data_IF_428304953180
#
_entry.id   IF_428304953180
#
_cell.length_a   1.000
_cell.length_b   1.000
_cell.length_c   1.000
_cell.angle_alpha   90.00
_cell.angle_beta   90.00
_cell.angle_gamma   90.00
#
_symmetry.space_group_name_H-M   'P 1'
#
loop_
_entity.id
_entity.type
_entity.pdbx_description
1 polymer ?
#
# COMPACT_ATOMS: atom_id res chain seq x y z
N UNK A 1 -57.18 25.77 -1.58
CA UNK A 1 -55.05 25.43 -2.56
C UNK A 1 -55.46 25.50 -4.28
N UNK A 2 -54.35 26.11 -4.46
CA UNK A 2 -54.11 26.39 -6.04
C UNK A 2 -53.64 25.09 -6.78
N UNK A 3 -54.01 25.17 -7.33
CA UNK A 3 -53.02 23.91 -8.56
C UNK A 3 -51.61 23.86 -8.79
N UNK A 4 -51.29 25.45 -8.65
CA UNK A 4 -50.08 25.64 -8.69
C UNK A 4 -49.00 25.13 -7.42
N UNK A 5 -49.30 25.40 -6.41
CA UNK A 5 -49.05 24.92 -5.11
C UNK A 5 -49.03 23.30 -4.99
N UNK A 6 -49.94 22.52 -5.99
CA UNK A 6 -50.35 21.57 -5.31
C UNK A 6 -48.95 20.64 -6.36
N UNK A 7 -48.74 21.42 -8.01
CA UNK A 7 -47.83 20.93 -9.17
C UNK A 7 -46.54 21.19 -7.92
N UNK A 8 -46.22 22.29 -7.28
CA UNK A 8 -45.08 22.63 -7.07
C UNK A 8 -44.72 20.86 -5.63
N UNK A 9 -45.62 20.86 -4.81
CA UNK A 9 -45.50 19.64 -3.47
C UNK A 9 -45.25 18.58 -4.27
N UNK A 10 -46.12 18.05 -5.64
CA UNK A 10 -45.32 16.65 -5.86
C UNK A 10 -44.36 16.77 -6.64
N UNK A 11 -44.21 17.73 -7.32
CA UNK A 11 -42.23 17.77 -7.92
C UNK A 11 -41.64 17.90 -7.24
N UNK A 12 -41.79 18.57 -6.03
CA UNK A 12 -40.35 18.22 -4.55
C UNK A 12 -40.34 17.17 -4.31
N UNK A 13 -41.75 16.40 -3.64
CA UNK A 13 -41.47 14.88 -3.09
C UNK A 13 -41.31 14.07 -4.25
N UNK A 14 -41.37 14.27 -5.79
CA UNK A 14 -40.56 13.11 -6.51
C UNK A 14 -39.18 13.59 -6.29
N UNK A 15 -39.01 14.78 -6.69
CA UNK A 15 -37.40 14.62 -6.64
C UNK A 15 -36.93 14.54 -5.44
N UNK A 16 -37.22 14.17 -4.34
CA UNK A 16 -36.82 13.91 -2.33
C UNK A 16 -36.87 12.35 -2.73
N UNK A 17 -38.08 12.00 -3.99
CA UNK A 17 -37.85 10.46 -3.57
C UNK A 17 -36.88 9.77 -4.79
N UNK A 18 -36.80 10.39 -5.91
CA UNK A 18 -35.79 10.07 -6.43
C UNK A 18 -34.08 10.15 -5.63
N UNK A 19 -33.96 11.31 -4.90
CA UNK A 19 -33.05 11.12 -4.72
C UNK A 19 -32.09 10.21 -3.71
N UNK A 20 -33.13 9.94 -2.99
CA UNK A 20 -33.53 9.04 -1.55
C UNK A 20 -32.72 7.81 -2.24
N UNK A 21 -33.84 7.08 -3.05
CA UNK A 21 -33.34 5.33 -4.15
C UNK A 21 -31.82 5.92 -4.83
N UNK A 22 -31.12 7.01 -5.49
CA UNK A 22 -29.96 6.99 -5.40
C UNK A 22 -28.98 7.15 -4.41
N UNK A 23 -29.44 7.28 -3.58
CA UNK A 23 -28.17 7.09 -2.36
C UNK A 23 -28.43 5.55 -1.71
N UNK A 24 -29.75 4.70 -1.26
CA UNK A 24 -29.79 3.96 -0.67
C UNK A 24 -29.08 2.49 -2.03
N UNK A 25 -29.15 3.04 -2.91
CA UNK A 25 -28.42 2.09 -4.23
C UNK A 25 -27.48 2.06 -3.96
N UNK A 26 -26.96 3.09 -4.11
CA UNK A 26 -25.06 3.19 -4.05
C UNK A 26 -24.56 2.83 -2.41
N UNK A 27 -25.47 2.86 -1.55
CA UNK A 27 -25.27 2.46 -0.09
C UNK A 27 -25.04 0.85 -0.27
N UNK A 28 -26.07 0.29 -0.65
CA UNK A 28 -25.77 -1.25 -1.12
C UNK A 28 -24.83 -2.07 -1.69
N UNK A 29 -24.59 -1.33 -2.72
CA UNK A 29 -23.32 -1.82 -3.74
C UNK A 29 -22.04 -1.73 -2.56
N UNK A 30 -21.81 -0.95 -1.76
CA UNK A 30 -20.13 -0.50 -0.91
C UNK A 30 -20.64 -1.63 -0.39
N UNK A 31 -21.76 -2.12 0.57
CA UNK A 31 -22.05 -2.85 1.85
C UNK A 31 -21.85 -4.40 1.14
N UNK A 32 -22.34 -4.91 -0.25
CA UNK A 32 -21.96 -6.08 -0.51
C UNK A 32 -20.56 -6.42 -1.00
N UNK A 33 -19.94 -5.20 -1.42
CA UNK A 33 -18.73 -5.30 -1.75
C UNK A 33 -17.73 -5.64 -0.46
N UNK A 34 -18.04 -5.16 0.31
CA UNK A 34 -17.21 -5.68 1.77
C UNK A 34 -17.98 -6.98 2.26
N UNK A 35 -18.67 -7.84 1.89
CA UNK A 35 -18.82 -9.12 2.29
C UNK A 35 -17.79 -9.93 1.24
N UNK A 36 -17.66 -9.86 -0.02
CA UNK A 36 -17.26 -10.49 -0.99
C UNK A 36 -15.67 -11.18 -1.27
N UNK A 37 -14.61 -10.26 0.00
CA UNK A 37 -13.44 -10.55 -0.01
C UNK A 37 -13.09 -11.47 1.44
N UNK A 38 -13.41 -12.65 0.75
CA UNK A 38 -12.31 -13.87 2.18
C UNK A 38 -10.88 -13.54 1.46
N UNK A 39 -9.69 -13.09 2.29
CA UNK A 39 -8.55 -12.80 1.93
C UNK A 39 -7.77 -14.19 1.81
N UNK A 40 -6.56 -14.26 0.66
CA UNK A 40 -6.24 -14.90 0.37
C UNK A 40 -5.41 -16.30 1.46
N UNK A 41 -5.77 -17.27 2.14
CA UNK A 41 -5.31 -18.05 3.17
C UNK A 41 -3.79 -17.77 3.22
N UNK A 42 -3.26 -17.47 3.91
CA UNK A 42 -1.62 -17.31 4.38
C UNK A 42 -1.06 -18.79 3.83
N UNK A 43 -0.36 -19.03 3.06
CA UNK A 43 0.41 -20.56 3.24
C UNK A 43 0.47 -21.10 4.16
N UNK A 44 0.38 -22.36 4.86
CA UNK A 44 0.31 -23.11 5.41
C UNK A 44 1.76 -23.48 6.22
N UNK A 45 2.56 -22.40 7.04
CA UNK A 45 3.37 -22.80 7.45
C UNK A 45 3.39 -24.53 7.64
N UNK A 46 3.12 -25.16 8.02
CA UNK A 46 2.80 -26.71 8.45
C UNK A 46 3.59 -27.59 7.12
N UNK A 47 3.62 -26.68 6.01
CA UNK A 47 3.53 -27.70 4.79
C UNK A 47 5.02 -27.06 4.06
N UNK A 48 5.76 -25.98 4.53
CA UNK A 48 6.96 -25.35 4.38
C UNK A 48 8.31 -26.05 4.56
N UNK A 49 8.25 -27.35 3.65
CA UNK A 49 9.54 -28.43 3.39
C UNK A 49 10.70 -27.62 4.05
N UNK A 50 10.71 -26.53 3.24
CA UNK A 50 12.36 -25.57 3.30
C UNK A 50 13.15 -25.81 4.70
N UNK A 51 13.06 -25.60 5.63
CA UNK A 51 12.54 -25.33 7.05
C UNK A 51 13.06 -27.12 7.76
N UNK A 52 12.38 -27.94 7.40
CA UNK A 52 12.81 -29.10 7.93
C UNK A 52 13.91 -29.71 6.65
N UNK A 53 13.93 -29.68 5.45
CA UNK A 53 14.87 -30.05 4.53
C UNK A 53 16.19 -30.05 4.83
N UNK A 54 16.72 -30.85 5.66
CA UNK A 54 18.14 -30.66 5.63
C UNK A 54 19.29 -30.53 4.44
N UNK A 55 18.39 -30.94 3.31
CA UNK A 55 19.80 -30.50 1.81
C UNK A 55 19.14 -29.12 1.30
N UNK A 56 18.32 -28.45 2.26
CA UNK A 56 17.67 -26.70 1.84
C UNK A 56 18.35 -26.11 2.88
N UNK A 57 18.22 -26.46 4.54
CA UNK A 57 18.25 -26.14 5.50
C UNK A 57 19.73 -26.21 6.07
N UNK A 58 20.82 -25.16 5.97
CA UNK A 58 22.05 -25.06 6.43
C UNK A 58 21.66 -24.73 8.08
N UNK A 59 22.66 -25.53 8.98
CA UNK A 59 22.94 -24.78 10.00
C UNK A 59 23.00 -23.49 10.34
N UNK A 60 22.20 -22.77 10.72
CA UNK A 60 22.42 -21.24 11.30
C UNK A 60 23.57 -21.46 12.08
N UNK A 61 24.91 -21.80 11.53
CA UNK A 61 26.14 -21.01 12.58
C UNK A 61 25.85 -19.32 12.46
N UNK A 62 25.49 -18.92 13.84
CA UNK A 62 26.08 -17.75 14.25
C UNK A 62 27.14 -16.89 13.61
N UNK A 63 27.33 -16.16 12.46
CA UNK A 63 28.63 -15.59 12.46
C UNK A 63 28.74 -14.40 12.95
N UNK A 64 29.43 -13.88 13.11
CA UNK A 64 29.28 -12.36 13.81
C UNK A 64 29.18 -11.38 11.92
N UNK A 65 27.71 -10.60 12.10
CA UNK A 65 28.18 -10.03 10.49
C UNK A 65 29.11 -8.79 10.45
N UNK A 66 29.56 -8.42 11.83
CA UNK A 66 30.79 -7.21 11.75
C UNK A 66 32.50 -8.14 11.53
N UNK A 67 32.27 -9.32 11.21
CA UNK A 67 33.40 -10.00 11.19
C UNK A 67 34.57 -9.42 10.29
N UNK A 68 35.36 -9.03 10.61
CA UNK A 68 36.12 -8.20 9.49
C UNK A 68 36.12 -6.26 8.45
N UNK A 69 34.67 -6.28 9.67
CA UNK A 69 34.57 -4.78 9.46
C UNK A 69 35.31 -3.89 9.81
N UNK A 70 35.49 -3.29 9.20
CA UNK A 70 36.39 -1.80 9.66
C UNK A 70 35.59 -0.26 9.29
N UNK A 71 35.33 0.30 10.13
CA UNK A 71 34.94 0.98 10.29
C UNK A 71 35.22 2.42 9.49
N UNK A 72 34.77 3.36 8.66
CA UNK A 72 35.07 4.23 7.72
C UNK A 72 34.43 5.32 7.87
N UNK A 73 34.33 5.80 8.82
CA UNK A 73 33.80 6.85 9.27
C UNK A 73 33.66 7.79 8.02
N UNK A 74 32.43 8.73 7.59
CA UNK A 74 32.93 9.77 6.74
C UNK A 74 34.00 10.55 7.41
N UNK A 75 34.91 11.00 6.49
CA UNK A 75 35.94 11.72 6.00
C UNK A 75 34.93 12.60 5.56
N UNK A 76 34.79 14.15 6.29
CA UNK A 76 33.82 14.95 5.74
C UNK A 76 33.86 15.46 4.57
N UNK A 77 32.77 15.70 3.60
CA UNK A 77 32.60 16.21 2.34
C UNK A 77 34.19 16.62 1.66
N UNK A 78 34.62 15.86 0.99
CA UNK A 78 35.78 16.54 0.43
C UNK A 78 35.31 17.75 -0.53
N UNK A 79 36.77 18.41 -0.58
CA UNK A 79 36.05 20.01 -0.93
C UNK A 79 35.83 19.98 -2.63
N UNK A 80 34.49 19.89 -2.93
CA UNK A 80 34.12 20.17 -4.34
C UNK A 80 35.05 20.80 -5.23
N UNK A 81 35.47 21.69 -5.10
CA UNK A 81 36.63 21.86 -6.11
C UNK A 81 37.77 21.70 -6.28
N UNK A 82 38.39 21.08 -5.47
CA UNK A 82 39.59 19.43 -5.58
C UNK A 82 38.91 18.50 -6.31
N UNK A 83 37.74 17.73 -6.47
CA UNK A 83 37.20 16.66 -7.06
C UNK A 83 37.04 17.41 -8.61
N UNK A 84 36.48 18.32 -8.48
CA UNK A 84 35.99 18.61 -9.82
C UNK A 84 37.51 18.92 -10.96
N UNK A 85 38.97 19.18 -10.06
CA UNK A 85 40.30 19.82 -10.62
C UNK A 85 40.35 17.94 -11.25
N UNK A 86 40.38 16.94 -10.35
CA UNK A 86 41.14 15.79 -10.62
C UNK A 86 39.86 14.71 -11.59
N UNK A 87 38.37 15.45 -11.84
CA UNK A 87 37.87 15.09 -12.82
C UNK A 87 37.94 15.77 -13.73
N UNK A 88 38.71 16.68 -14.56
CA UNK A 88 38.31 17.59 -15.11
C UNK A 88 39.13 16.73 -16.64
N UNK A 89 38.73 16.23 -17.72
CA UNK A 89 39.13 15.72 -18.57
C UNK A 89 40.04 16.30 -19.57
N UNK A 90 40.95 16.97 -19.23
CA UNK A 90 41.43 18.10 -19.88
C UNK A 90 43.60 18.25 -19.60
N UNK A 91 43.94 17.07 -20.05
CA UNK A 91 45.23 17.56 -20.53
C UNK A 91 45.27 18.07 -21.82
#
# INVERSE_FOLDING_TARGET
MSLAQILRETTFINQVTFMKIHLLMGASALGLGACAYEPTPLPSVATQQAVANTAVSSLISYQDPLAGYTYRGPTGPRDWRSVNQEQTEGN
#
